data_IF_621272799089
#
_entry.id   IF_621272799089
#
_cell.length_a   1.000
_cell.length_b   1.000
_cell.length_c   1.000
_cell.angle_alpha   90.00
_cell.angle_beta   90.00
_cell.angle_gamma   90.00
#
_symmetry.space_group_name_H-M   'P 1'
#
loop_
_entity.id
_entity.type
_entity.pdbx_description
1 polymer ?
#
# COMPACT_ATOMS: atom_id res chain seq x y z
N UNK A 1 40.83 15.26 14.83
CA UNK A 1 40.25 15.18 13.52
C UNK A 1 38.44 14.32 13.83
N UNK A 2 37.56 15.16 13.18
CA UNK A 2 36.04 14.91 13.02
C UNK A 2 35.60 14.32 11.85
N UNK A 3 34.81 12.90 12.04
CA UNK A 3 34.49 12.22 11.28
C UNK A 3 33.31 12.97 10.49
N UNK A 4 32.81 13.66 9.03
CA UNK A 4 31.49 13.61 9.04
C UNK A 4 31.13 12.49 8.19
N UNK A 5 30.04 11.77 8.88
CA UNK A 5 29.13 10.80 8.63
C UNK A 5 28.62 11.30 7.40
N UNK A 6 28.28 10.70 6.79
CA UNK A 6 27.10 11.25 5.36
C UNK A 6 26.12 11.25 6.20
N UNK A 7 24.90 12.24 5.60
CA UNK A 7 23.52 11.98 6.64
C UNK A 7 22.61 11.78 5.01
N UNK A 8 22.33 10.16 5.18
CA UNK A 8 21.16 9.73 4.29
C UNK A 8 20.32 10.52 4.37
N UNK A 9 20.23 11.62 2.92
CA UNK A 9 18.55 12.14 2.94
C UNK A 9 17.77 11.13 2.71
N UNK A 10 16.84 10.74 2.99
CA UNK A 10 15.84 9.60 2.21
C UNK A 10 14.16 10.30 1.86
N UNK A 11 13.78 10.00 1.07
CA UNK A 11 12.42 10.30 0.73
C UNK A 11 11.38 9.78 1.97
N UNK A 12 10.70 10.99 2.36
CA UNK A 12 9.68 10.57 3.14
C UNK A 12 8.59 10.82 2.71
N UNK A 13 7.89 9.60 3.20
CA UNK A 13 6.39 9.39 2.87
C UNK A 13 5.41 10.14 3.20
N UNK A 14 3.96 10.80 3.58
CA UNK A 14 3.29 11.33 4.33
C UNK A 14 2.50 10.29 4.07
N UNK A 15 1.61 10.32 5.64
CA UNK A 15 0.43 9.26 6.11
C UNK A 15 -0.68 9.89 5.50
N UNK A 16 -1.33 9.34 4.19
CA UNK A 16 -2.23 9.85 3.76
C UNK A 16 -3.68 9.95 4.96
N UNK A 17 -4.60 10.84 5.08
CA UNK A 17 -5.70 11.14 5.59
C UNK A 17 -6.64 10.15 4.83
N UNK A 18 -7.93 9.84 5.79
CA UNK A 18 -9.16 9.20 4.98
C UNK A 18 -8.91 8.28 3.96
N UNK A 19 -7.96 7.17 3.55
CA UNK A 19 -7.63 6.64 2.83
C UNK A 19 -8.93 5.70 2.99
N UNK A 20 -9.58 5.16 2.27
CA UNK A 20 -10.60 4.37 2.06
C UNK A 20 -10.58 3.41 0.66
N UNK A 21 -10.62 1.92 0.50
CA UNK A 21 -10.46 1.05 -0.75
C UNK A 21 -11.93 1.64 -1.23
N UNK A 22 -11.51 2.33 -3.00
CA UNK A 22 -12.13 2.25 -3.67
C UNK A 22 -12.60 3.83 -3.82
N UNK A 23 -12.11 4.81 -3.05
CA UNK A 23 -12.51 6.41 -2.66
C UNK A 23 -10.79 6.95 -2.96
N UNK A 24 -11.02 8.18 -3.94
CA UNK A 24 -9.74 9.16 -3.60
C UNK A 24 -8.98 9.20 -2.73
N UNK A 25 -8.17 9.42 -2.88
CA UNK A 25 -6.68 9.49 -1.94
C UNK A 25 -5.42 10.51 -2.20
N UNK A 26 -4.82 11.38 -1.93
CA UNK A 26 -4.26 12.10 -2.05
C UNK A 26 -2.34 11.24 -1.35
N UNK A 27 -1.79 10.88 -1.79
CA UNK A 27 -0.24 10.92 -1.36
C UNK A 27 0.42 11.81 -1.78
N UNK A 28 0.99 12.12 -0.73
CA UNK A 28 2.36 13.05 -0.79
C UNK A 28 4.19 12.89 0.00
N UNK A 29 4.59 13.21 -0.58
CA UNK A 29 6.02 12.68 -0.19
C UNK A 29 7.03 14.37 -0.22
N UNK A 30 8.07 13.79 0.28
CA UNK A 30 9.58 15.00 0.33
C UNK A 30 10.59 14.11 -0.06
N UNK A 31 10.97 14.38 -1.23
CA UNK A 31 12.04 13.96 -2.05
C UNK A 31 12.96 15.04 -2.18
N UNK A 32 14.56 14.80 -2.48
CA UNK A 32 15.52 15.86 -2.71
C UNK A 32 16.32 15.14 -3.89
N UNK A 33 17.26 16.03 -4.09
CA UNK A 33 18.23 15.66 -5.68
C UNK A 33 18.85 14.63 -5.65
N UNK A 34 19.13 13.78 -4.81
CA UNK A 34 19.63 12.53 -4.33
C UNK A 34 19.31 11.06 -4.53
N UNK A 35 17.62 11.40 -4.09
CA UNK A 35 16.83 10.83 -4.64
C UNK A 35 16.71 10.02 -5.84
N UNK A 36 16.17 8.36 -6.08
CA UNK A 36 15.83 8.37 -7.46
C UNK A 36 14.90 9.46 -8.04
N UNK A 37 14.89 9.46 -9.62
CA UNK A 37 14.11 10.14 -10.23
C UNK A 37 12.46 9.65 -10.01
N UNK A 38 12.25 8.42 -9.91
CA UNK A 38 11.22 7.95 -10.13
C UNK A 38 11.09 6.63 -9.05
N UNK A 39 9.97 6.70 -9.00
CA UNK A 39 9.62 5.22 -7.78
C UNK A 39 8.23 4.71 -8.49
N UNK A 40 7.76 3.82 -7.14
CA UNK A 40 6.61 3.20 -7.72
C UNK A 40 5.93 3.33 -5.85
N UNK A 41 4.30 3.51 -6.21
CA UNK A 41 3.66 3.06 -4.81
C UNK A 41 3.13 1.69 -4.96
N UNK A 42 3.12 0.96 -3.33
CA UNK A 42 2.60 -0.56 -3.28
C UNK A 42 1.89 -0.19 -2.28
N UNK A 43 0.82 -1.06 -2.53
CA UNK A 43 -0.55 -1.04 -1.67
C UNK A 43 -0.26 -2.65 -1.16
N UNK A 44 0.28 -2.80 0.35
CA UNK A 44 0.41 -4.01 0.73
C UNK A 44 -1.02 -4.27 1.95
N UNK A 45 -1.71 -5.35 1.98
CA UNK A 45 -2.29 -6.13 3.12
C UNK A 45 -1.42 -7.51 3.64
N UNK A 46 -1.29 -6.86 4.84
CA UNK A 46 -0.32 -7.98 5.63
C UNK A 46 -1.01 -9.39 5.71
N UNK A 47 -1.77 -9.21 5.99
CA UNK A 47 -3.15 -10.02 6.59
C UNK A 47 -3.55 -10.88 5.68
N UNK A 48 -3.08 -10.88 4.24
CA UNK A 48 -3.52 -11.22 2.86
C UNK A 48 -2.67 -11.92 2.00
N UNK A 49 -0.95 -11.45 2.21
CA UNK A 49 0.02 -11.20 1.75
C UNK A 49 0.05 -10.74 -0.04
N UNK A 50 -0.83 -9.67 0.16
CA UNK A 50 -0.87 -9.04 -1.07
C UNK A 50 -0.62 -7.72 -1.06
N UNK A 51 0.71 -7.82 -2.34
CA UNK A 51 1.06 -6.41 -2.92
C UNK A 51 0.67 -5.98 -4.34
N UNK A 52 0.28 -4.65 -4.06
CA UNK A 52 -0.46 -4.45 -5.12
C UNK A 52 0.27 -2.95 -5.54
N UNK A 53 1.25 -2.60 -6.73
CA UNK A 53 1.54 -1.35 -7.32
C UNK A 53 0.08 -0.48 -7.94
N UNK A 54 0.17 0.40 -7.14
CA UNK A 54 -1.08 1.47 -7.28
C UNK A 54 -0.76 2.70 -8.41
N UNK A 55 0.69 3.19 -8.38
CA UNK A 55 1.21 3.87 -9.04
C UNK A 55 2.43 3.76 -9.85
N UNK A 56 2.79 4.17 -10.81
CA UNK A 56 4.35 3.01 -10.85
C UNK A 56 5.00 4.52 -12.17
N UNK A 57 6.23 4.58 -11.72
CA UNK A 57 7.01 5.85 -12.41
C UNK A 57 6.76 6.82 -12.08
N UNK A 58 5.94 7.23 -10.85
CA UNK A 58 6.02 8.36 -10.05
C UNK A 58 7.01 8.66 -10.55
N UNK A 59 7.19 10.39 -10.65
CA UNK A 59 8.24 11.62 -10.55
C UNK A 59 8.83 12.55 -9.47
N UNK A 60 9.27 11.70 -8.72
CA UNK A 60 9.64 11.95 -7.19
C UNK A 60 10.00 13.58 -6.91
N UNK A 61 9.70 14.40 -8.00
CA UNK A 61 9.51 16.49 -8.10
C UNK A 61 8.73 16.28 -8.10
N UNK A 62 7.51 15.42 -8.41
CA UNK A 62 6.10 16.01 -8.24
C UNK A 62 5.42 15.93 -6.69
N UNK A 63 5.76 15.53 -5.81
CA UNK A 63 5.85 15.64 -4.18
C UNK A 63 4.14 15.43 -3.50
N UNK A 64 3.62 15.21 -4.70
CA UNK A 64 1.91 14.42 -4.69
C UNK A 64 1.25 13.89 -5.86
N UNK A 65 0.44 12.83 -5.37
CA UNK A 65 -0.70 12.15 -6.62
C UNK A 65 -1.84 11.66 -6.17
N UNK A 66 -2.78 12.35 -7.10
CA UNK A 66 -4.19 11.60 -6.21
C UNK A 66 -4.75 10.68 -7.26
N UNK A 67 -5.19 9.09 -6.45
CA UNK A 67 -5.52 8.74 -7.52
C UNK A 67 -6.77 7.70 -6.94
N UNK A 68 -7.45 6.94 -6.99
CA UNK A 68 -8.18 6.56 -6.58
C UNK A 68 -7.60 5.12 -6.33
N UNK A 69 -7.88 4.36 -5.26
CA UNK A 69 -7.03 3.34 -4.47
C UNK A 69 -8.01 1.76 -4.53
N UNK A 70 -7.49 1.13 -5.01
CA UNK A 70 -8.16 -0.28 -5.78
C UNK A 70 -9.21 -0.66 -4.60
N UNK A 71 -9.95 -1.26 -5.06
CA UNK A 71 -10.62 -2.21 -3.94
C UNK A 71 -10.27 -3.13 -3.68
N UNK A 72 -9.68 -3.52 -2.34
CA UNK A 72 -9.03 -4.31 -1.75
C UNK A 72 -9.73 -5.41 -1.30
N UNK A 73 -10.47 -6.89 -1.28
CA UNK A 73 -11.18 -7.20 -0.74
C UNK A 73 -10.91 -8.08 0.79
N UNK A 74 -11.97 -7.65 1.41
CA UNK A 74 -12.01 -7.92 2.50
C UNK A 74 -12.00 -9.72 2.18
N UNK A 75 -10.94 -10.43 2.48
CA UNK A 75 -10.65 -11.93 2.25
C UNK A 75 -12.39 -12.63 2.93
N UNK A 76 -13.05 -13.16 1.81
CA UNK A 76 -14.20 -14.47 2.17
C UNK A 76 -13.63 -15.12 2.85
N UNK A 77 -13.41 -15.51 4.09
CA UNK A 77 -13.92 -16.32 5.46
C UNK A 77 -14.26 -17.75 4.75
N UNK A 78 -13.71 -18.65 3.68
CA UNK A 78 -14.30 -19.96 3.50
C UNK A 78 -14.85 -20.06 4.74
N UNK A 79 -15.92 -19.96 5.50
CA UNK A 79 -16.64 -20.70 6.15
C UNK A 79 -16.80 -22.01 5.60
N UNK A 80 -16.32 -23.06 6.36
CA UNK A 80 -16.76 -24.51 5.61
C UNK A 80 -18.07 -24.62 6.32
N UNK A 81 -18.65 -24.55 5.48
CA UNK A 81 -20.00 -24.86 6.23
C UNK A 81 -20.32 -26.41 5.83
N UNK A 82 -19.79 -27.13 6.66
CA UNK A 82 -20.14 -28.41 6.79
C UNK A 82 -20.97 -28.84 7.39
N UNK A 83 -22.28 -29.01 6.54
CA UNK A 83 -23.30 -29.58 6.86
C UNK A 83 -23.54 -30.59 6.53
N UNK A 84 -23.11 -31.47 8.32
CA UNK A 84 -23.84 -32.86 8.36
C UNK A 84 -24.88 -32.93 8.25
N UNK A 85 -25.60 -33.72 7.48
CA UNK A 85 -26.71 -34.39 7.29
C UNK A 85 -26.82 -35.24 7.84
N UNK A 86 -27.37 -35.85 8.89
CA UNK A 86 -27.45 -36.84 9.86
C UNK A 86 -29.21 -37.56 9.20
N UNK A 87 -28.61 -38.88 8.37
CA UNK A 87 -29.66 -39.64 8.20
C UNK A 87 -30.00 -40.37 9.16
N UNK A 88 -31.25 -40.27 9.85
CA UNK A 88 -31.58 -41.46 10.74
C UNK A 88 -31.84 -42.56 9.75
N UNK A 89 -31.32 -43.80 9.70
CA UNK A 89 -31.81 -45.01 9.47
C UNK A 89 -32.59 -45.30 10.16
N UNK A 90 -33.70 -45.47 9.15
CA UNK A 90 -34.94 -46.66 10.04
C UNK A 90 -34.36 -47.87 10.28
#
# INVERSE_FOLDING_TARGET
LALALPLVSAMTVGTPVGAITGSPVTLTWAGNSSDPAYFTFELTNPLFNYDFAIANNVQTSEGSLSLTLPQVPVGYVKKRQHHYRLTSGD
#
